data_IF_853937657935
#
_entry.id   IF_853937657935
#
_cell.length_a   1.000
_cell.length_b   1.000
_cell.length_c   1.000
_cell.angle_alpha   90.00
_cell.angle_beta   90.00
_cell.angle_gamma   90.00
#
_symmetry.space_group_name_H-M   'P 1'
#
loop_
_entity.id
_entity.type
_entity.pdbx_description
1 polymer ?
#
# COMPACT_ATOMS: atom_id res chain seq x y z
N UNK A 1 -15.06 3.91 -2.87
CA UNK A 1 -15.63 2.69 -3.99
C UNK A 1 -16.45 3.47 -5.37
N UNK A 2 -15.50 2.80 -6.16
CA UNK A 2 -15.91 3.67 -8.05
C UNK A 2 -16.63 2.53 -7.83
N UNK A 3 -18.03 2.46 -8.64
CA UNK A 3 -19.01 2.20 -9.47
C UNK A 3 -18.85 2.19 -11.05
N UNK A 4 -19.02 1.60 -11.87
CA UNK A 4 -18.79 1.82 -13.26
C UNK A 4 -20.15 0.51 -13.59
N UNK A 5 -21.02 0.99 -14.49
CA UNK A 5 -21.90 -0.09 -15.26
C UNK A 5 -22.05 0.25 -16.57
N UNK A 6 -21.22 1.25 -17.23
CA UNK A 6 -21.11 1.77 -19.01
C UNK A 6 -21.46 0.35 -19.76
N UNK A 7 -22.32 0.41 -20.56
CA UNK A 7 -22.69 -0.80 -21.03
C UNK A 7 -23.86 -1.73 -20.46
N UNK A 8 -23.67 -2.01 -19.85
CA UNK A 8 -24.46 -2.85 -18.93
C UNK A 8 -25.87 -3.03 -19.38
N UNK A 9 -26.81 -1.84 -19.08
CA UNK A 9 -28.00 -1.73 -19.49
C UNK A 9 -27.93 -1.11 -21.23
N UNK A 10 -29.40 -1.54 -21.91
CA UNK A 10 -30.13 -0.87 -23.16
C UNK A 10 -31.05 -1.05 -22.86
N UNK A 11 -31.58 0.48 -23.07
CA UNK A 11 -33.03 1.36 -23.58
C UNK A 11 -34.23 0.34 -23.52
N UNK A 12 -33.92 -0.69 -24.03
CA UNK A 12 -34.88 -1.94 -24.98
C UNK A 12 -36.14 -1.20 -25.24
N UNK A 13 -36.12 -0.54 -25.91
CA UNK A 13 -37.24 0.50 -26.77
C UNK A 13 -37.67 1.95 -26.26
N UNK A 14 -37.14 1.96 -25.31
CA UNK A 14 -37.45 3.47 -24.22
C UNK A 14 -35.85 4.30 -23.65
N UNK A 15 -35.25 5.04 -23.58
CA UNK A 15 -34.51 5.69 -22.94
C UNK A 15 -34.24 5.56 -21.69
N UNK A 16 -32.96 4.75 -20.74
CA UNK A 16 -32.97 5.14 -19.61
C UNK A 16 -33.43 6.34 -18.78
N UNK A 17 -33.95 6.74 -17.79
CA UNK A 17 -34.46 7.69 -17.11
C UNK A 17 -33.82 7.48 -15.90
N UNK A 18 -33.56 6.77 -14.95
CA UNK A 18 -33.21 6.51 -13.90
C UNK A 18 -32.04 5.51 -13.97
N UNK A 19 -30.98 5.73 -12.99
CA UNK A 19 -30.11 4.40 -11.97
C UNK A 19 -30.76 4.42 -10.85
N UNK A 20 -30.70 3.65 -10.18
CA UNK A 20 -30.53 3.53 -9.25
C UNK A 20 -29.21 2.38 -8.22
N UNK A 21 -28.89 2.90 -7.32
CA UNK A 21 -27.21 2.57 -6.84
C UNK A 21 -27.94 2.00 -5.62
N UNK A 22 -27.48 0.34 -5.15
CA UNK A 22 -28.16 0.19 -3.92
C UNK A 22 -26.69 -0.73 -3.53
N UNK A 23 -26.41 -0.05 -1.97
CA UNK A 23 -24.63 -0.71 -1.35
C UNK A 23 -24.74 -1.10 -0.10
N UNK A 24 -24.76 -2.19 0.20
CA UNK A 24 -24.83 -2.59 1.56
C UNK A 24 -23.99 -3.83 1.84
N UNK A 25 -23.40 -3.97 3.49
CA UNK A 25 -22.63 -4.67 3.81
C UNK A 25 -23.67 -5.99 4.53
N UNK A 26 -24.61 -5.70 4.56
CA UNK A 26 -25.90 -6.67 5.06
C UNK A 26 -27.23 -6.60 4.54
N UNK A 27 -28.15 -7.90 4.78
CA UNK A 27 -29.62 -7.81 3.81
C UNK A 27 -29.49 -7.96 1.95
N UNK A 28 -30.56 -8.10 1.79
CA UNK A 28 -30.78 -8.56 0.17
C UNK A 28 -30.78 -7.09 -0.23
N UNK A 29 -30.71 -7.10 -1.80
CA UNK A 29 -31.19 -6.26 -2.75
C UNK A 29 -32.57 -6.21 -3.03
N UNK A 30 -32.85 -5.07 -2.74
CA UNK A 30 -34.40 -4.57 -2.78
C UNK A 30 -34.92 -4.94 -4.24
N UNK A 31 -35.95 -5.84 -4.37
CA UNK A 31 -36.45 -5.31 -5.70
C UNK A 31 -36.83 -4.47 -6.37
N UNK A 32 -37.01 -3.94 -7.77
CA UNK A 32 -36.85 -2.82 -8.59
C UNK A 32 -37.90 -3.27 -9.45
N UNK A 33 -39.49 -2.56 -9.04
CA UNK A 33 -40.45 -3.46 -10.00
C UNK A 33 -41.15 -1.83 -10.29
N UNK A 34 -41.64 -1.59 -11.80
CA UNK A 34 -42.72 -0.95 -12.36
C UNK A 34 -44.36 -1.50 -12.36
N UNK A 35 -45.75 -0.68 -12.14
CA UNK A 35 -46.85 -1.50 -12.34
C UNK A 35 -47.74 -0.30 -12.95
N UNK A 36 -48.69 -1.01 -13.25
CA UNK A 36 -49.68 0.28 -14.01
C UNK A 36 -49.18 -0.04 -15.69
N UNK A 37 -48.45 -0.24 -15.98
CA UNK A 37 -47.83 -0.12 -17.66
C UNK A 37 -48.94 -0.58 -18.35
N UNK A 38 -49.79 -1.86 -18.13
CA UNK A 38 -50.93 -2.56 -19.12
C UNK A 38 -52.11 -1.18 -19.28
N UNK A 39 -51.78 -0.74 -18.21
CA UNK A 39 -53.38 0.43 -17.96
C UNK A 39 -52.90 1.81 -18.62
N UNK A 40 -51.51 2.14 -18.87
CA UNK A 40 -51.04 3.46 -19.67
C UNK A 40 -50.51 4.65 -18.57
N UNK A 41 -51.21 3.80 -16.82
CA UNK A 41 -50.67 4.40 -15.86
C UNK A 41 -49.20 4.01 -14.90
N UNK A 42 -48.13 4.10 -15.37
CA UNK A 42 -46.61 2.99 -15.12
C UNK A 42 -46.23 3.96 -13.45
N UNK A 43 -46.68 3.14 -12.30
CA UNK A 43 -46.23 3.83 -11.49
C UNK A 43 -44.73 2.75 -10.79
N UNK A 44 -44.18 3.89 -10.12
CA UNK A 44 -42.62 3.41 -9.53
C UNK A 44 -42.23 4.19 -8.71
N UNK A 45 -41.71 3.14 -8.22
CA UNK A 45 -41.17 4.25 -6.61
C UNK A 45 -39.88 3.67 -6.14
N UNK A 46 -38.82 4.29 -6.30
CA UNK A 46 -37.48 3.98 -6.02
C UNK A 46 -37.14 2.71 -5.32
N UNK A 47 -36.38 1.73 -5.51
CA UNK A 47 -36.38 1.00 -4.12
C UNK A 47 -35.42 1.71 -2.82
N UNK A 48 -35.82 1.26 -2.05
CA UNK A 48 -35.64 1.48 -0.74
C UNK A 48 -34.08 1.42 -0.35
N UNK A 49 -33.30 2.09 -0.04
CA UNK A 49 -32.15 2.23 0.64
C UNK A 49 -30.98 2.36 -0.74
N UNK A 50 -31.63 2.92 -1.89
CA UNK A 50 -30.98 3.42 -2.93
C UNK A 50 -30.39 4.76 -2.93
N UNK A 51 -29.27 4.83 -3.53
CA UNK A 51 -29.37 5.89 -4.42
C UNK A 51 -29.81 6.38 -5.96
N UNK A 52 -30.02 7.73 -5.53
CA UNK A 52 -30.96 7.87 -7.00
C UNK A 52 -29.64 8.56 -8.32
N UNK A 53 -29.40 8.13 -9.28
CA UNK A 53 -28.14 8.87 -10.16
C UNK A 53 -29.23 8.89 -11.60
N UNK A 54 -28.77 10.16 -11.82
CA UNK A 54 -29.33 10.44 -13.40
C UNK A 54 -28.80 10.06 -14.97
N UNK A 55 -29.74 9.62 -15.85
CA UNK A 55 -29.72 8.28 -16.66
C UNK A 55 -28.30 8.90 -17.54
N UNK A 56 -28.06 10.07 -17.51
CA UNK A 56 -26.42 10.74 -18.20
C UNK A 56 -25.36 10.16 -17.54
N UNK A 57 -25.36 9.25 -16.18
CA UNK A 57 -24.32 9.30 -16.00
C UNK A 57 -24.17 7.43 -15.93
N UNK A 58 -23.15 6.72 -16.28
CA UNK A 58 -22.99 5.61 -15.74
C UNK A 58 -22.19 5.25 -14.73
N UNK A 59 -21.51 5.98 -14.16
CA UNK A 59 -20.66 5.81 -12.65
C UNK A 59 -21.24 6.95 -11.56
N UNK A 60 -20.99 6.26 -10.24
CA UNK A 60 -20.77 6.79 -9.31
C UNK A 60 -19.72 6.44 -8.19
N UNK A 61 -19.45 7.50 -7.22
CA UNK A 61 -18.75 6.89 -6.16
C UNK A 61 -19.24 7.12 -4.61
N UNK A 62 -19.27 5.97 -4.17
CA UNK A 62 -19.61 5.88 -2.35
C UNK A 62 -18.89 6.33 -1.58
N UNK A 63 -18.72 7.01 -0.57
CA UNK A 63 -17.79 7.20 0.36
C UNK A 63 -18.50 7.06 1.69
N UNK A 64 -17.25 6.80 2.55
CA UNK A 64 -17.62 6.35 4.02
C UNK A 64 -17.68 5.29 4.19
N UNK A 65 -17.57 4.66 3.57
CA UNK A 65 -17.58 3.05 4.18
C UNK A 65 -16.40 2.40 4.46
N UNK A 66 -16.84 1.47 5.79
CA UNK A 66 -15.79 0.75 6.59
C UNK A 66 -15.10 0.26 5.52
N UNK A 67 -13.22 0.35 6.11
CA UNK A 67 -12.65 -0.35 5.65
C UNK A 67 -12.95 -2.33 6.03
N UNK A 68 -12.05 -2.49 4.92
CA UNK A 68 -12.23 -4.63 5.41
C UNK A 68 -13.56 -5.04 5.17
N UNK A 69 -14.54 -4.33 5.30
CA UNK A 69 -16.29 -4.80 5.27
C UNK A 69 -16.50 -5.15 3.62
N UNK A 70 -16.94 -6.35 3.42
CA UNK A 70 -17.31 -6.48 2.56
C UNK A 70 -19.03 -6.20 1.92
N UNK A 71 -18.96 -5.28 0.75
CA UNK A 71 -20.03 -4.63 0.26
C UNK A 71 -20.75 -5.24 -0.62
N UNK A 72 -21.95 -5.85 -0.91
CA UNK A 72 -22.81 -6.31 -1.94
C UNK A 72 -23.48 -4.88 -2.67
N UNK A 73 -23.49 -4.61 -4.44
CA UNK A 73 -23.67 -3.91 -4.89
C UNK A 73 -24.56 -4.42 -6.20
N UNK A 74 -25.77 -3.53 -6.28
CA UNK A 74 -26.58 -3.90 -7.74
C UNK A 74 -27.23 -2.50 -8.00
N UNK A 75 -27.13 -2.58 -9.41
CA UNK A 75 -27.19 -1.26 -10.28
C UNK A 75 -28.67 -1.49 -10.85
N UNK A 76 -30.10 -0.71 -10.57
CA UNK A 76 -31.22 -0.60 -11.33
C UNK A 76 -31.35 0.51 -12.30
N UNK A 77 -31.82 -0.30 -13.44
CA UNK A 77 -32.04 0.92 -14.54
C UNK A 77 -33.53 1.14 -14.84
N UNK A 78 -34.08 2.33 -14.53
CA UNK A 78 -35.79 2.56 -14.71
C UNK A 78 -35.67 3.27 -16.01
N UNK A 79 -36.70 3.00 -16.99
CA UNK A 79 -36.98 3.60 -18.09
C UNK A 79 -38.67 4.36 -18.51
N UNK A 80 -39.52 3.89 -17.20
CA UNK A 80 -40.23 4.33 -17.17
C UNK A 80 -41.33 3.53 -17.65
N UNK A 81 -40.96 2.04 -18.00
CA UNK A 81 -41.93 0.78 -18.54
C UNK A 81 -41.54 -0.02 -17.26
N UNK A 82 -40.25 -0.55 -16.96
CA UNK A 82 -39.63 -1.01 -16.03
C UNK A 82 -38.66 -0.83 -16.03
N UNK A 83 -38.19 -1.44 -14.93
CA UNK A 83 -36.95 -1.43 -14.24
C UNK A 83 -36.22 -2.94 -13.67
N UNK A 84 -34.55 -2.78 -14.70
CA UNK A 84 -33.92 -4.26 -14.66
C UNK A 84 -32.94 -3.71 -13.72
N UNK A 85 -32.88 -5.06 -12.82
CA UNK A 85 -31.29 -4.98 -11.99
C UNK A 85 -29.92 -5.80 -13.10
N UNK A 86 -28.96 -5.25 -12.55
CA UNK A 86 -27.58 -5.60 -12.70
C UNK A 86 -27.68 -6.95 -12.13
N UNK A 87 -26.51 -8.06 -12.54
CA UNK A 87 -25.90 -9.11 -11.44
C UNK A 87 -25.41 -7.93 -10.30
N UNK A 88 -26.09 -8.67 -9.18
CA UNK A 88 -25.48 -9.15 -7.74
C UNK A 88 -23.52 -8.60 -7.73
N UNK A 89 -22.83 -7.63 -7.28
CA UNK A 89 -21.73 -8.12 -7.14
C UNK A 89 -20.89 -7.87 -5.97
N UNK A 90 -19.45 -7.62 -5.26
CA UNK A 90 -19.35 -7.70 -4.06
C UNK A 90 -17.57 -6.59 -4.51
N UNK A 91 -17.64 -5.85 -3.60
CA UNK A 91 -16.46 -5.46 -3.56
C UNK A 91 -15.61 -4.90 -1.69
N UNK A 92 -14.44 -5.32 -1.44
CA UNK A 92 -14.25 -5.15 -0.34
C UNK A 92 -12.66 -3.93 0.02
N UNK A 93 -13.68 -2.63 0.38
CA UNK A 93 -12.60 -1.39 0.32
C UNK A 93 -11.36 -1.92 1.12
N UNK A 94 -10.38 -1.60 0.85
CA UNK A 94 -9.02 -1.53 1.42
C UNK A 94 -8.51 -0.28 2.26
N UNK A 95 -8.12 -0.12 3.32
CA UNK A 95 -7.46 0.94 3.53
C UNK A 95 -5.85 0.79 3.27
N UNK A 96 -5.13 1.89 3.27
CA UNK A 96 -3.52 2.06 3.45
C UNK A 96 -2.96 2.31 4.50
N UNK A 97 -2.25 1.87 4.95
CA UNK A 97 -1.37 1.71 6.24
C UNK A 97 -1.10 3.25 6.49
N UNK A 98 -1.55 3.95 8.07
CA UNK A 98 -0.74 5.57 7.92
C UNK A 98 0.79 5.39 7.99
N UNK A 99 1.13 7.00 7.55
CA UNK A 99 2.32 6.93 7.88
C UNK A 99 2.95 6.81 9.01
N UNK A 100 3.97 6.26 9.20
CA UNK A 100 5.27 5.84 9.83
C UNK A 100 5.76 6.87 10.60
N UNK A 101 5.21 7.23 11.80
CA UNK A 101 5.83 8.06 13.15
C UNK A 101 7.14 8.34 13.67
N UNK A 102 7.38 6.98 14.26
CA UNK A 102 8.56 6.58 14.55
C UNK A 102 9.27 5.27 14.24
N UNK A 103 10.41 5.05 14.46
CA UNK A 103 10.96 4.20 13.97
C UNK A 103 12.13 3.38 15.63
N UNK A 104 12.59 2.03 15.43
CA UNK A 104 13.51 1.53 16.59
C UNK A 104 14.45 1.00 15.49
N UNK A 105 15.33 1.48 15.36
CA UNK A 105 17.05 1.07 14.87
C UNK A 105 18.00 0.97 15.90
N UNK A 106 19.06 -0.15 15.54
CA UNK A 106 20.02 -0.18 15.89
C UNK A 106 21.25 -0.33 14.92
N UNK A 107 22.14 0.25 15.56
CA UNK A 107 23.72 0.23 14.29
C UNK A 107 24.57 1.22 14.49
N UNK A 108 25.46 1.21 14.33
CA UNK A 108 25.92 0.34 13.07
C UNK A 108 26.00 -0.83 13.91
N UNK A 109 25.28 -1.81 13.31
CA UNK A 109 26.35 -3.69 13.90
C UNK A 109 26.45 -4.07 12.79
N UNK A 110 27.66 -5.37 13.02
CA UNK A 110 28.60 -6.25 12.00
C UNK A 110 27.04 -7.22 11.42
N UNK A 111 26.53 -6.82 9.90
CA UNK A 111 25.76 -7.89 9.14
C UNK A 111 26.39 -8.74 8.32
N UNK A 112 27.67 -8.39 8.27
CA UNK A 112 28.63 -9.78 7.41
C UNK A 112 30.17 -8.83 7.80
N UNK A 113 31.30 -9.89 7.48
CA UNK A 113 32.42 -9.45 7.87
C UNK A 113 32.67 -8.16 7.10
N UNK A 114 33.00 -7.30 7.81
CA UNK A 114 34.14 -5.70 7.13
C UNK A 114 32.28 -5.10 7.03
N UNK A 115 31.16 -5.43 7.68
CA UNK A 115 29.90 -4.52 6.67
C UNK A 115 29.77 -3.99 8.18
N UNK A 116 29.38 -3.02 8.48
CA UNK A 116 28.52 -2.77 9.94
C UNK A 116 27.13 -1.61 9.20
N UNK A 117 25.78 -2.22 9.50
CA UNK A 117 24.65 -1.40 8.94
C UNK A 117 23.90 -1.32 9.96
N UNK A 118 23.08 -0.30 9.57
CA UNK A 118 21.92 -0.32 10.53
C UNK A 118 20.51 -1.35 10.33
N UNK A 119 19.81 -1.64 11.77
CA UNK A 119 18.73 -2.66 11.67
C UNK A 119 17.57 -1.83 11.73
N UNK A 120 16.63 -1.97 11.04
CA UNK A 120 15.53 -1.22 11.35
C UNK A 120 14.63 -2.51 12.02
N UNK A 121 14.54 -2.11 13.29
CA UNK A 121 13.96 -3.09 14.23
C UNK A 121 12.23 -3.38 14.49
N UNK A 122 11.44 -1.99 14.32
CA UNK A 122 10.50 -1.67 15.10
C UNK A 122 10.10 -0.48 14.51
N UNK A 123 8.57 -0.34 13.86
CA UNK A 123 7.92 1.29 13.36
C UNK A 123 6.93 1.34 14.14
N UNK A 124 6.39 2.79 14.40
CA UNK A 124 5.28 3.14 14.88
C UNK A 124 4.89 3.45 13.94
N UNK A 125 2.83 3.55 13.36
CA UNK A 125 2.58 4.19 12.50
C UNK A 125 1.27 5.23 13.28
N UNK A 126 0.59 5.76 12.65
CA UNK A 126 -0.18 7.21 13.11
C UNK A 126 -1.20 6.27 13.79
N UNK A 127 -1.86 5.28 12.80
CA UNK A 127 -2.95 4.84 13.35
C UNK A 127 -3.06 3.87 13.80
N UNK A 128 -1.69 3.08 14.72
CA UNK A 128 -1.33 2.11 15.34
C UNK A 128 -1.72 0.73 13.92
N UNK A 129 -1.91 0.85 13.21
CA UNK A 129 -2.30 0.27 12.41
C UNK A 129 -1.05 -1.31 12.31
N UNK A 130 -2.05 -2.66 11.99
CA UNK A 130 -0.75 -3.63 12.12
C UNK A 130 -0.11 -3.45 10.43
N UNK A 131 1.13 -4.55 10.57
CA UNK A 131 1.69 -4.14 8.89
C UNK A 131 2.38 -5.76 8.41
N UNK A 132 1.80 -5.95 7.59
CA UNK A 132 2.83 -7.22 7.22
C UNK A 132 4.43 -7.09 6.29
N UNK A 133 4.49 -5.81 6.57
CA UNK A 133 6.09 -5.66 5.75
C UNK A 133 6.00 -4.23 5.88
N UNK A 134 6.97 -3.70 5.61
CA UNK A 134 7.82 -2.30 5.25
C UNK A 134 8.81 -2.10 3.93
N UNK A 135 8.53 -1.08 3.42
CA UNK A 135 9.66 -0.74 2.39
C UNK A 135 10.54 0.46 2.80
N UNK A 136 11.88 0.99 2.76
CA UNK A 136 12.24 2.02 2.80
C UNK A 136 13.03 2.41 1.84
N UNK A 137 13.80 3.26 2.15
CA UNK A 137 14.78 4.22 1.23
C UNK A 137 15.77 4.66 2.23
N UNK A 138 17.23 4.70 1.85
CA UNK A 138 18.25 5.49 2.73
C UNK A 138 18.28 6.81 2.13
N UNK A 139 18.64 7.72 2.49
CA UNK A 139 19.21 9.22 2.03
C UNK A 139 20.30 9.69 2.47
N UNK A 140 20.69 10.08 1.68
CA UNK A 140 22.73 10.63 2.12
C UNK A 140 22.82 11.21 0.82
N UNK A 141 23.91 11.80 1.20
CA UNK A 141 24.30 12.17 -0.43
C UNK A 141 25.26 11.16 -1.12
N UNK A 142 25.10 11.16 -2.12
CA UNK A 142 25.57 10.46 -3.34
C UNK A 142 24.99 8.57 -2.54
N UNK A 143 24.30 8.50 -1.95
CA UNK A 143 23.35 7.13 -1.31
C UNK A 143 22.75 6.96 -2.84
N UNK A 144 22.35 5.96 -3.44
CA UNK A 144 21.86 5.39 -4.27
C UNK A 144 20.29 5.68 -3.55
N UNK A 145 19.33 6.42 -4.50
CA UNK A 145 18.12 6.50 -3.72
C UNK A 145 16.97 5.31 -4.06
N UNK A 146 17.21 3.99 -4.32
CA UNK A 146 16.29 2.82 -4.81
C UNK A 146 15.44 2.48 -3.22
N UNK A 147 14.45 2.43 -3.88
CA UNK A 147 13.38 1.94 -2.35
C UNK A 147 13.78 0.44 -2.59
N UNK A 148 13.98 0.06 -1.34
CA UNK A 148 13.67 -1.57 -0.73
C UNK A 148 12.51 -2.27 -1.41
N UNK A 149 12.79 -3.66 -1.95
CA UNK A 149 11.78 -4.57 -1.71
C UNK A 149 11.09 -4.36 -0.14
N UNK A 150 9.65 -4.90 -0.79
CA UNK A 150 9.14 -5.04 0.93
C UNK A 150 9.44 -5.97 1.34
N UNK A 151 9.98 -6.11 3.01
CA UNK A 151 10.41 -7.43 3.96
C UNK A 151 9.62 -6.79 5.38
N UNK A 152 9.75 -8.33 5.67
CA UNK A 152 9.32 -7.90 7.48
C UNK A 152 10.19 -7.74 8.36
N UNK A 153 9.82 -7.12 9.43
CA UNK A 153 10.52 -6.74 10.44
C UNK A 153 11.16 -7.73 11.24
N UNK A 154 12.52 -7.71 12.05
CA UNK A 154 13.92 -6.83 11.78
C UNK A 154 14.37 -6.79 10.40
N UNK A 155 14.81 -5.31 9.84
CA UNK A 155 15.86 -6.04 8.65
C UNK A 155 16.88 -4.53 8.36
N UNK A 156 17.68 -5.17 7.77
CA UNK A 156 18.79 -4.39 7.52
C UNK A 156 18.55 -3.88 6.65
N UNK A 157 19.18 -2.32 6.57
CA UNK A 157 18.76 -0.88 5.82
C UNK A 157 19.98 -1.02 4.84
N UNK A 158 20.12 -1.27 3.68
CA UNK A 158 21.20 -0.82 2.88
C UNK A 158 20.71 -0.59 1.32
N UNK A 159 21.91 0.11 0.61
CA UNK A 159 21.68 0.75 -0.57
C UNK A 159 22.85 0.35 -1.09
N UNK A 160 22.95 -1.20 -1.68
CA UNK A 160 24.40 -1.70 -2.25
C UNK A 160 25.64 -1.13 -1.39
N UNK A 161 26.57 -0.34 -1.67
CA UNK A 161 28.21 -0.10 -1.53
C UNK A 161 27.68 1.07 -1.07
N UNK A 162 26.55 1.78 -1.51
CA UNK A 162 26.82 3.59 -1.75
C UNK A 162 26.43 4.15 -0.36
N UNK A 163 25.96 3.10 0.62
CA UNK A 163 25.53 4.21 1.49
C UNK A 163 26.76 4.27 2.82
N UNK A 164 27.90 3.48 2.66
CA UNK A 164 28.77 3.44 3.51
C UNK A 164 29.94 4.65 3.57
N UNK A 165 30.18 5.06 4.42
CA UNK A 165 30.91 6.28 5.13
C UNK A 165 30.24 7.78 4.64
N UNK A 166 28.84 7.44 4.35
CA UNK A 166 27.85 8.92 4.55
C UNK A 166 27.29 8.80 5.35
N UNK A 167 26.61 9.89 5.93
CA UNK A 167 25.50 10.45 7.34
C UNK A 167 24.07 9.71 6.54
N UNK A 168 23.42 9.46 7.16
CA UNK A 168 22.50 8.79 7.11
C UNK A 168 20.92 8.87 7.48
N UNK A 169 19.97 8.86 6.59
CA UNK A 169 18.60 9.17 6.71
C UNK A 169 17.63 7.99 6.13
N UNK A 170 16.66 7.64 7.03
CA UNK A 170 16.02 7.06 6.24
C UNK A 170 14.38 6.93 6.33
N UNK A 171 13.75 6.75 5.05
CA UNK A 171 12.50 7.14 5.02
C UNK A 171 11.98 5.47 4.86
N UNK A 172 10.92 5.57 5.74
CA UNK A 172 9.95 3.93 5.75
C UNK A 172 8.04 4.40 5.42
N UNK A 173 8.06 3.30 5.01
CA UNK A 173 6.94 3.04 4.69
C UNK A 173 6.03 1.70 4.99
N UNK A 174 4.86 1.51 6.01
CA UNK A 174 4.08 0.58 6.29
C UNK A 174 3.51 0.00 4.66
N UNK A 175 3.11 -1.64 4.71
CA UNK A 175 2.63 -2.33 3.61
C UNK A 175 1.92 -3.21 4.45
N UNK A 176 0.36 -3.69 3.81
CA UNK A 176 -0.39 -4.43 4.45
C UNK A 176 -0.14 -5.34 3.13
N UNK A 177 -0.58 -6.80 2.89
CA UNK A 177 -0.74 -7.71 1.69
C UNK A 177 -1.97 -7.91 2.02
N UNK A 178 -3.20 -7.42 0.91
CA UNK A 178 -4.28 -8.21 0.47
C UNK A 178 -4.10 -8.81 -0.65
N UNK A 179 -5.21 -8.36 -1.43
CA UNK A 179 -5.12 -9.05 -2.93
C UNK A 179 -3.91 -8.71 -3.76
N UNK A 180 -3.66 -7.28 -3.53
CA UNK A 180 -2.15 -6.81 -3.34
C UNK A 180 -1.79 -6.43 -2.58
N UNK A 181 -0.32 -6.03 -2.33
CA UNK A 181 0.34 -5.01 -1.85
C UNK A 181 0.24 -3.64 -1.60
N UNK A 182 -0.31 -3.28 -0.45
CA UNK A 182 -1.17 -1.78 -0.16
C UNK A 182 0.16 -0.99 0.52
N UNK A 183 0.83 -0.08 0.24
CA UNK A 183 1.35 0.72 1.01
C UNK A 183 0.81 2.15 1.20
N UNK A 184 1.62 2.44 2.51
CA UNK A 184 1.06 4.00 3.11
C UNK A 184 1.98 5.20 2.44
N UNK A 185 2.09 6.10 2.91
CA UNK A 185 3.05 7.21 2.54
C UNK A 185 4.22 7.21 3.09
N UNK A 186 5.07 7.21 2.65
CA UNK A 186 6.55 8.08 3.24
C UNK A 186 6.27 8.29 4.44
N UNK A 187 7.42 8.18 5.34
CA UNK A 187 7.57 8.43 6.40
C UNK A 187 8.16 10.29 6.45
N UNK A 188 8.76 11.01 7.52
CA UNK A 188 9.37 11.82 7.57
C UNK A 188 11.11 11.43 7.66
N UNK A 189 12.05 11.82 6.94
CA UNK A 189 13.01 10.97 7.50
C UNK A 189 13.44 10.75 9.05
N UNK A 190 14.03 9.84 9.61
CA UNK A 190 14.63 9.42 10.70
C UNK A 190 16.17 9.71 10.40
N UNK A 191 16.73 10.51 11.43
CA UNK A 191 18.54 10.42 11.33
C UNK A 191 18.64 8.74 11.60
N UNK A 192 19.89 8.43 11.32
CA UNK A 192 20.50 7.42 11.89
C UNK A 192 21.96 7.71 11.97
N UNK A 193 22.86 7.49 10.98
CA UNK A 193 24.26 7.57 11.36
C UNK A 193 24.97 7.62 10.28
N UNK A 194 26.25 7.11 10.20
CA UNK A 194 27.25 6.95 9.39
C UNK A 194 27.33 4.89 9.13
N UNK A 195 27.00 4.08 8.54
CA UNK A 195 27.59 2.85 8.06
C UNK A 195 28.62 2.70 8.28
N UNK A 196 29.19 1.49 7.67
CA UNK A 196 30.79 1.44 7.94
C UNK A 196 30.92 0.14 7.29
N UNK A 197 32.23 0.14 6.13
CA UNK A 197 32.48 -0.74 5.03
C UNK A 197 34.13 -0.89 5.65
N UNK A 198 34.70 -1.69 6.00
CA UNK A 198 35.95 -2.21 6.25
C UNK A 198 36.38 -3.21 5.04
N UNK A 199 36.56 -2.67 3.97
CA UNK A 199 37.50 -3.13 2.80
C UNK A 199 38.84 -3.35 3.07
N UNK A 200 39.63 -2.66 3.81
CA UNK A 200 41.06 -3.44 4.18
C UNK A 200 41.07 -4.08 5.34
N UNK A 201 41.45 -5.62 5.27
CA UNK A 201 42.42 -6.66 6.64
C UNK A 201 43.65 -5.66 6.26
N UNK A 202 43.96 -5.94 7.21
CA UNK A 202 45.64 -5.77 8.15
C UNK A 202 46.53 -6.59 6.82
N UNK A 203 47.46 -6.28 6.47
CA UNK A 203 48.83 -7.60 6.09
C UNK A 203 49.47 -7.69 7.05
N UNK A 204 49.08 -8.95 7.70
CA UNK A 204 50.57 -9.07 8.85
C UNK A 204 51.79 -9.63 8.08
N UNK A 205 52.67 -8.81 7.88
CA UNK A 205 54.25 -9.29 7.32
C UNK A 205 55.15 -9.72 8.34
N UNK A 206 55.30 -10.95 9.11
CA UNK A 206 56.32 -10.81 9.89
C UNK A 206 57.68 -11.44 8.97
N UNK A 207 58.68 -10.15 9.19
CA UNK A 207 60.02 -10.22 8.76
C UNK A 207 61.01 -11.19 10.33
N UNK A 208 61.67 -11.79 9.11
CA UNK A 208 62.92 -12.19 10.83
C UNK A 208 64.30 -12.69 10.24
N UNK A 209 65.00 -12.38 9.73
CA UNK A 209 66.42 -13.29 10.06
C UNK A 209 66.82 -13.55 11.38
N UNK A 210 66.98 -14.34 11.70
CA UNK A 210 67.63 -15.03 12.78
C UNK A 210 69.63 -14.51 13.05
N UNK A 211 69.70 -14.24 14.44
CA UNK A 211 68.91 -13.87 15.71
C UNK A 211 69.12 -12.56 16.40
N UNK A 212 67.95 -11.56 16.29
CA UNK A 212 67.56 -11.04 17.49
C UNK A 212 66.38 -9.91 17.08
N UNK A 213 66.43 -9.29 16.39
CA UNK A 213 65.47 -8.24 15.42
C UNK A 213 64.18 -8.82 15.29
N UNK A 214 63.75 -9.14 15.75
CA UNK A 214 61.97 -9.87 15.34
C UNK A 214 60.90 -8.44 15.13
N UNK A 215 61.20 -8.09 14.05
CA UNK A 215 59.81 -6.70 13.87
C UNK A 215 58.88 -7.11 12.96
N UNK A 216 57.48 -6.46 13.30
CA UNK A 216 56.38 -6.93 12.79
C UNK A 216 56.01 -5.78 12.31
N UNK A 217 55.50 -5.28 10.87
CA UNK A 217 54.91 -4.08 10.15
C UNK A 217 53.56 -4.80 10.17
N UNK A 218 52.44 -3.92 10.53
CA UNK A 218 51.05 -3.92 10.61
C UNK A 218 50.87 -2.81 9.59
N UNK A 219 50.36 -3.16 8.23
CA UNK A 219 49.76 -1.77 7.59
C UNK A 219 48.17 -2.18 6.85
N UNK A 220 47.59 -1.55 6.55
CA UNK A 220 46.34 -1.06 6.19
C UNK A 220 46.61 -0.60 4.47
N UNK A 221 46.31 -1.17 3.85
CA UNK A 221 46.30 -0.64 2.34
C UNK A 221 45.27 -0.53 1.63
N UNK A 222 44.25 0.55 1.19
CA UNK A 222 43.00 0.65 0.24
C UNK A 222 42.63 -0.16 -0.73
#
# INVERSE_FOLDING_TARGET
>A
MSIDWSGVFAGNGRAVQAYYVWVASSGSAPACTVTGVDEGAPVHTPPPGVVVIDAASTATVVSGLTADTTYRVVVYAYNGQGCTASAEVTATPRERPTSITAIEAEGPVETAEGRWDFRLLDVTTAGGDALDSVQYRLVGTGVDPAESTPAALPVVLTAGTSHYGTALQVEVRGCRQYEQLLCGAWSAPFALGVAVLIDVQPAIVATGEAPNDRSVSISWTP
#
